data_IF_951579214815
#
_entry.id   IF_951579214815
#
_cell.length_a   1.000
_cell.length_b   1.000
_cell.length_c   1.000
_cell.angle_alpha   90.00
_cell.angle_beta   90.00
_cell.angle_gamma   90.00
#
_symmetry.space_group_name_H-M   'P 1'
#
loop_
_entity.id
_entity.type
_entity.pdbx_description
1 polymer ?
#
# COMPACT_ATOMS: atom_id res chain seq x y z
N UNK A 1 50.70 -7.43 31.21
CA UNK A 1 49.89 -6.77 30.80
C UNK A 1 49.43 -5.97 29.33
N UNK A 2 50.13 -5.57 28.39
CA UNK A 2 49.95 -5.20 27.35
C UNK A 2 48.98 -6.24 26.48
N UNK A 3 48.60 -7.68 26.75
CA UNK A 3 47.85 -8.45 25.71
C UNK A 3 46.32 -8.34 25.99
N UNK A 4 45.76 -8.32 27.61
CA UNK A 4 44.30 -8.13 27.92
C UNK A 4 43.63 -7.05 27.56
N UNK A 5 44.46 -5.44 27.27
CA UNK A 5 43.88 -4.49 26.66
C UNK A 5 43.83 -4.53 25.13
N UNK A 6 44.26 -5.16 24.29
CA UNK A 6 43.67 -4.85 22.77
C UNK A 6 42.46 -6.13 22.92
N UNK A 7 42.42 -7.10 24.02
CA UNK A 7 40.61 -7.91 23.74
C UNK A 7 39.80 -6.88 23.96
N UNK A 8 39.79 -6.54 24.96
CA UNK A 8 38.99 -5.57 25.72
C UNK A 8 38.45 -4.56 24.35
N UNK A 9 38.95 -3.63 23.67
CA UNK A 9 39.03 -2.91 22.62
C UNK A 9 38.62 -3.91 21.75
N UNK A 10 39.26 -4.83 21.30
CA UNK A 10 38.59 -5.63 19.98
C UNK A 10 36.87 -6.13 19.86
N UNK A 11 36.38 -5.94 21.41
CA UNK A 11 35.55 -6.64 21.60
C UNK A 11 34.32 -5.53 21.94
N UNK A 12 34.74 -4.15 22.37
CA UNK A 12 34.08 -3.08 22.48
C UNK A 12 33.99 -2.54 20.78
N UNK A 13 34.82 -2.06 19.77
CA UNK A 13 34.65 -1.80 18.73
C UNK A 13 34.03 -3.09 18.31
N UNK A 14 33.44 -4.25 18.32
CA UNK A 14 32.98 -5.57 17.59
C UNK A 14 31.19 -5.17 17.88
N UNK A 15 31.16 -5.03 19.27
CA UNK A 15 29.91 -4.23 19.80
C UNK A 15 29.18 -2.99 19.24
N UNK A 16 30.53 -1.79 19.16
CA UNK A 16 29.85 -0.84 18.62
C UNK A 16 29.47 -0.68 17.37
N UNK A 17 30.18 -1.68 16.61
CA UNK A 17 29.53 -2.25 14.94
C UNK A 17 28.30 -2.97 14.92
N UNK A 18 28.47 -3.61 15.67
CA UNK A 18 26.95 -4.45 15.40
C UNK A 18 25.65 -3.78 15.65
N UNK A 19 25.95 -2.76 16.83
CA UNK A 19 24.74 -1.89 17.51
C UNK A 19 24.46 -0.47 16.35
N UNK A 20 25.57 -0.14 15.56
CA UNK A 20 25.55 0.80 14.44
C UNK A 20 24.63 -0.05 13.64
N UNK A 21 25.19 -1.36 13.07
CA UNK A 21 24.18 -2.19 11.72
C UNK A 21 23.14 -1.81 11.62
N UNK A 22 22.31 -2.29 13.53
CA UNK A 22 21.01 -2.40 13.48
C UNK A 22 20.38 -0.42 13.65
N UNK A 23 21.42 0.48 13.55
CA UNK A 23 20.61 2.10 13.08
C UNK A 23 20.76 2.22 11.92
N UNK A 24 21.07 1.04 10.60
CA UNK A 24 21.01 1.14 9.00
C UNK A 24 20.43 -0.03 8.35
N UNK A 25 19.30 -0.51 9.31
CA UNK A 25 18.55 -1.47 8.67
C UNK A 25 17.97 -1.17 7.35
N UNK A 26 18.83 -2.49 6.13
CA UNK A 26 18.24 -1.96 5.26
C UNK A 26 17.17 -2.23 4.64
N UNK A 27 16.28 -2.69 5.50
CA UNK A 27 15.25 -3.59 5.13
C UNK A 27 14.43 -2.87 4.27
N UNK A 28 14.44 -1.60 3.89
CA UNK A 28 13.97 -0.28 2.76
C UNK A 28 14.77 -0.81 1.82
N UNK A 29 15.84 -1.69 1.37
CA UNK A 29 16.24 -2.41 0.22
C UNK A 29 16.26 -3.45 -0.15
N UNK A 30 15.92 -4.16 0.51
CA UNK A 30 15.58 -5.44 0.59
C UNK A 30 14.50 -6.77 0.85
N UNK A 31 13.44 -5.42 1.37
CA UNK A 31 12.12 -5.94 1.27
C UNK A 31 11.64 -6.33 0.20
N UNK A 32 10.94 -8.00 0.46
CA UNK A 32 10.13 -8.54 -1.11
C UNK A 32 9.57 -7.39 -1.65
N UNK A 33 9.02 -6.99 -2.77
CA UNK A 33 8.13 -6.42 -3.66
C UNK A 33 7.06 -6.65 -3.32
N UNK A 34 6.25 -5.76 -2.86
CA UNK A 34 4.61 -5.32 -2.09
C UNK A 34 3.94 -4.69 -3.35
N UNK A 35 3.00 -5.26 -3.85
CA UNK A 35 1.70 -5.14 -4.51
C UNK A 35 0.44 -4.67 -3.69
N UNK A 36 -0.04 -3.41 -4.05
CA UNK A 36 -0.24 -2.75 -3.01
C UNK A 36 -2.00 -2.56 -4.43
N UNK A 37 -3.57 -2.84 -3.93
CA UNK A 37 -4.49 -2.45 -4.51
C UNK A 37 -5.34 -1.41 -3.43
N UNK A 38 -5.47 -0.52 -4.18
CA UNK A 38 -6.49 0.59 -3.49
C UNK A 38 -7.80 0.55 -4.19
N UNK A 39 -8.99 0.29 -3.64
CA UNK A 39 -10.47 0.28 -4.16
C UNK A 39 -11.15 1.46 -3.86
N UNK A 40 -11.55 2.10 -4.88
CA UNK A 40 -11.87 3.43 -4.48
C UNK A 40 -11.18 4.89 -4.55
N UNK A 41 -10.06 4.17 -5.40
CA UNK A 41 -8.75 5.21 -6.20
C UNK A 41 -9.28 6.41 -6.85
N UNK A 42 -9.94 6.72 -7.03
CA UNK A 42 -10.54 8.16 -7.98
C UNK A 42 -11.44 8.66 -6.41
N UNK A 43 -11.88 8.42 -5.50
CA UNK A 43 -12.19 8.68 -4.81
C UNK A 43 -11.24 10.36 -4.14
N UNK A 44 -11.94 11.20 -2.88
CA UNK A 44 -11.34 12.51 -2.23
C UNK A 44 -10.39 11.33 -1.60
N UNK A 45 -10.76 10.45 -1.19
CA UNK A 45 -9.51 9.95 0.17
C UNK A 45 -8.78 8.61 -0.84
N UNK A 46 -9.29 8.17 -1.60
CA UNK A 46 -8.63 7.39 -2.44
C UNK A 46 -7.16 8.36 -3.22
N UNK A 47 -7.62 9.14 -4.41
CA UNK A 47 -6.41 10.19 -4.75
C UNK A 47 -4.87 10.56 -3.48
N UNK A 48 -5.41 11.32 -2.70
CA UNK A 48 -4.20 11.30 -1.90
C UNK A 48 -3.88 10.06 -0.98
N UNK A 49 -4.83 9.25 -0.82
CA UNK A 49 -3.98 7.57 -0.13
C UNK A 49 -3.02 7.28 -1.36
N UNK A 50 -3.23 6.91 -3.02
CA UNK A 50 -2.72 6.28 -4.15
C UNK A 50 -0.88 7.38 -4.09
N UNK A 51 -1.42 8.65 -4.03
CA UNK A 51 -0.32 9.38 -4.03
C UNK A 51 0.74 9.11 -2.51
N UNK A 52 0.24 8.96 -1.38
CA UNK A 52 0.77 8.57 -0.37
C UNK A 52 1.67 6.86 -0.42
N UNK A 53 1.18 6.04 -1.36
CA UNK A 53 1.64 4.65 -1.29
C UNK A 53 2.68 5.05 -2.25
N UNK A 54 2.76 5.28 -3.21
CA UNK A 54 3.67 5.43 -4.41
C UNK A 54 4.74 6.08 -4.00
N UNK A 55 4.66 7.02 -2.95
CA UNK A 55 5.88 7.39 -2.16
C UNK A 55 6.64 6.56 -1.06
N UNK A 56 5.81 5.59 -0.76
CA UNK A 56 5.96 4.89 0.09
C UNK A 56 7.31 3.63 -0.53
N UNK A 57 8.07 3.44 0.38
CA UNK A 57 9.79 3.10 -0.45
C UNK A 57 9.21 1.17 -0.38
N UNK A 58 8.36 1.02 0.93
CA UNK A 58 7.82 -0.57 0.62
C UNK A 58 6.70 -1.26 -0.33
N UNK A 59 6.37 -0.41 -1.19
CA UNK A 59 5.68 -0.49 -2.00
C UNK A 59 6.49 -0.51 -3.55
N UNK A 60 5.95 -2.31 -4.16
CA UNK A 60 6.79 -2.03 -5.68
C UNK A 60 6.42 -2.06 -6.97
N UNK A 61 4.68 -2.44 -6.41
CA UNK A 61 3.34 -2.23 -7.52
C UNK A 61 2.06 -1.68 -6.76
N UNK A 62 1.58 -0.82 -7.40
CA UNK A 62 0.20 0.13 -7.29
C UNK A 62 -1.09 -0.24 -7.93
N UNK A 63 -1.65 -0.97 -7.40
CA UNK A 63 -3.30 -1.31 -8.48
C UNK A 63 -3.89 -0.50 -8.11
N UNK A 64 -4.90 0.74 -8.36
CA UNK A 64 -5.31 1.91 -8.42
C UNK A 64 -6.84 1.11 -8.65
N UNK A 65 -7.97 1.02 -8.19
CA UNK A 65 -9.31 0.38 -9.03
C UNK A 65 -10.23 1.33 -8.31
N UNK A 66 -11.23 1.72 -9.68
CA UNK A 66 -12.78 2.23 -9.31
C UNK A 66 -13.37 2.00 -10.27
N UNK A 67 -14.80 2.35 -10.25
CA UNK A 67 -15.68 2.51 -11.04
C UNK A 67 -15.82 3.34 -11.91
N UNK A 68 -15.10 4.29 -11.97
CA UNK A 68 -14.68 5.36 -13.10
C UNK A 68 -13.55 6.37 -12.58
N UNK A 69 -13.09 7.39 -13.71
CA UNK A 69 -11.77 7.58 -13.41
C UNK A 69 -10.41 7.53 -13.01
N UNK A 70 -10.45 6.19 -12.91
CA UNK A 70 -9.05 5.11 -12.47
C UNK A 70 -7.63 5.76 -13.71
N UNK A 71 -8.05 5.79 -14.66
CA UNK A 71 -7.03 5.53 -16.01
C UNK A 71 -6.46 6.80 -15.73
N UNK A 72 -6.61 7.88 -15.34
CA UNK A 72 -6.65 9.77 -15.18
C UNK A 72 -5.84 9.78 -13.92
N UNK A 73 -6.34 9.31 -13.20
CA UNK A 73 -5.57 9.14 -11.55
C UNK A 73 -4.28 8.03 -11.58
N UNK A 74 -3.94 7.08 -12.08
CA UNK A 74 -2.96 6.79 -12.65
C UNK A 74 -1.92 6.95 -13.34
N UNK A 75 -2.42 7.61 -14.08
CA UNK A 75 -1.38 8.39 -15.45
C UNK A 75 -0.84 9.33 -14.45
N UNK A 76 -1.61 10.43 -13.52
CA UNK A 76 -0.85 11.52 -12.25
C UNK A 76 0.18 10.78 -11.32
N UNK A 77 0.04 9.76 -11.05
CA UNK A 77 0.02 8.84 -9.49
C UNK A 77 2.24 8.38 -10.10
N UNK A 78 1.08 7.97 -11.50
CA UNK A 78 2.62 7.19 -12.19
C UNK A 78 3.74 7.84 -12.47
N UNK A 79 3.23 9.69 -13.07
CA UNK A 79 4.75 10.17 -13.32
C UNK A 79 5.36 10.80 -12.02
N UNK A 80 5.15 10.28 -10.75
CA UNK A 80 5.98 10.59 -9.41
C UNK A 80 6.96 9.83 -9.75
N UNK A 81 8.54 10.06 -9.70
CA UNK A 81 9.85 9.58 -10.01
C UNK A 81 10.67 8.58 -8.70
N UNK A 82 9.22 7.90 -8.01
CA UNK A 82 9.25 6.71 -7.12
C UNK A 82 9.71 5.39 -7.93
N UNK A 83 9.98 4.07 -6.91
CA UNK A 83 10.16 3.09 -7.77
C UNK A 83 9.14 2.08 -8.19
N UNK A 84 7.79 2.55 -7.42
CA UNK A 84 6.55 1.73 -7.64
C UNK A 84 6.12 1.87 -9.10
N UNK A 85 5.96 1.09 -9.41
CA UNK A 85 5.50 0.49 -10.44
C UNK A 85 3.37 0.81 -10.80
N UNK A 86 2.62 1.83 -11.05
CA UNK A 86 1.36 1.86 -10.61
C UNK A 86 0.61 1.89 -12.12
N UNK A 87 -0.46 1.02 -12.45
CA UNK A 87 -1.80 0.88 -13.31
C UNK A 87 -3.02 0.87 -12.79
N UNK A 88 -3.85 1.33 -13.46
CA UNK A 88 -5.02 1.94 -12.99
C UNK A 88 -6.25 0.77 -13.97
N UNK A 89 -6.94 0.49 -13.08
CA UNK A 89 -8.12 -0.36 -13.19
C UNK A 89 -9.79 0.24 -13.27
N UNK A 90 -10.80 0.24 -13.85
CA UNK A 90 -11.55 0.59 -14.21
C UNK A 90 -12.60 -0.61 -14.58
N UNK A 91 -14.09 -0.43 -13.84
CA UNK A 91 -15.07 -1.03 -14.46
C UNK A 91 -15.11 -2.51 -13.90
N UNK A 92 -16.17 -2.83 -13.44
CA UNK A 92 -16.02 -4.11 -12.72
C UNK A 92 -15.33 -5.37 -13.40
N UNK A 93 -15.47 -5.44 -14.55
CA UNK A 93 -14.24 -6.18 -15.43
C UNK A 93 -12.85 -6.35 -14.95
N UNK A 94 -12.44 -5.89 -15.01
CA UNK A 94 -11.12 -5.10 -14.36
C UNK A 94 -10.27 -5.04 -12.71
N UNK A 95 -11.71 -5.00 -12.38
CA UNK A 95 -11.62 -5.34 -10.56
C UNK A 95 -10.57 -7.08 -10.13
N UNK A 96 -10.91 -7.79 -10.70
CA UNK A 96 -10.06 -8.94 -10.61
C UNK A 96 -8.31 -8.67 -10.85
N UNK A 97 -8.44 -8.18 -12.29
CA UNK A 97 -6.83 -7.60 -12.76
C UNK A 97 -6.01 -7.02 -11.48
N UNK A 98 -7.26 -5.88 -10.94
CA UNK A 98 -6.46 -4.98 -10.12
C UNK A 98 -6.26 -5.90 -8.65
N UNK A 99 -6.69 -6.82 -8.35
CA UNK A 99 -6.60 -7.82 -7.18
C UNK A 99 -6.14 -8.65 -7.55
N UNK A 100 -5.46 -9.35 -8.67
CA UNK A 100 -4.56 -10.54 -8.70
C UNK A 100 -3.09 -10.26 -8.21
N UNK A 101 -2.65 -11.09 -7.34
CA UNK A 101 -1.20 -10.90 -6.55
C UNK A 101 -1.33 -9.91 -5.65
N UNK A 102 -2.51 -9.24 -4.96
CA UNK A 102 -2.12 -8.12 -4.17
C UNK A 102 -1.75 -8.45 -2.58
N UNK A 103 -0.52 -7.93 -1.90
CA UNK A 103 -0.17 -8.26 -1.05
C UNK A 103 -1.01 -7.76 0.07
N UNK A 104 -1.43 -6.54 -0.08
CA UNK A 104 -2.61 -5.41 0.86
C UNK A 104 -3.46 -4.64 -0.05
N UNK A 105 -4.72 -4.72 0.35
CA UNK A 105 -5.87 -4.07 -0.08
C UNK A 105 -6.57 -3.01 0.71
N UNK A 106 -6.22 -1.93 0.32
CA UNK A 106 -6.68 -0.74 1.19
C UNK A 106 -8.16 -0.29 0.61
N UNK A 107 -9.32 -0.53 1.13
CA UNK A 107 -10.64 -0.03 0.64
C UNK A 107 -11.04 1.55 0.75
N UNK A 108 -10.70 2.47 0.68
CA UNK A 108 -11.44 3.53 0.87
C UNK A 108 -12.81 3.92 0.18
N UNK A 109 -12.89 2.93 -0.67
CA UNK A 109 -14.31 3.19 -1.43
C UNK A 109 -15.44 3.26 -0.88
N UNK A 110 -16.72 3.71 -0.85
CA UNK A 110 -17.79 4.69 -0.22
C UNK A 110 -18.33 5.66 -0.87
N UNK A 111 -19.59 5.57 -0.15
CA UNK A 111 -20.20 6.90 -0.54
C UNK A 111 -19.71 8.27 0.51
N UNK A 112 -19.75 9.65 0.43
CA UNK A 112 -19.31 10.44 1.59
C UNK A 112 -21.14 10.19 1.95
N UNK A 113 -21.17 11.28 3.36
CA UNK A 113 -22.21 11.45 3.71
C UNK A 113 -22.86 12.18 3.16
N UNK A 114 -24.29 12.24 2.85
CA UNK A 114 -24.64 13.65 2.04
C UNK A 114 -25.81 14.14 3.49
N UNK A 115 -26.10 15.63 3.41
CA UNK A 115 -26.90 16.44 3.66
C UNK A 115 -28.60 15.69 3.41
N UNK A 116 -28.80 15.43 4.68
CA UNK A 116 -30.36 14.63 4.59
C UNK A 116 -29.95 13.12 4.93
N UNK A 117 -29.10 12.64 5.06
CA UNK A 117 -28.93 10.78 5.15
C UNK A 117 -28.83 10.97 6.55
N UNK A 118 -29.01 9.82 6.65
CA UNK A 118 -29.23 8.84 8.22
C UNK A 118 -27.85 7.95 8.08
N UNK A 119 -27.66 7.74 9.43
CA UNK A 119 -26.34 6.91 9.75
C UNK A 119 -26.73 5.66 8.87
N UNK A 120 -28.31 5.38 8.77
CA UNK A 120 -28.55 3.60 8.88
C UNK A 120 -28.50 3.77 7.07
N UNK A 121 -28.76 4.61 6.67
CA UNK A 121 -29.07 4.52 4.93
C UNK A 121 -27.68 5.04 4.46
N UNK A 122 -26.42 5.61 5.41
CA UNK A 122 -24.84 5.56 4.39
C UNK A 122 -24.27 4.13 5.19
N UNK A 123 -24.53 3.39 6.19
CA UNK A 123 -24.55 1.98 6.57
C UNK A 123 -24.75 1.23 5.16
N UNK A 124 -26.32 1.04 4.92
CA UNK A 124 -26.59 0.11 4.19
C UNK A 124 -26.19 0.19 2.67
N UNK A 125 -25.83 1.51 2.24
CA UNK A 125 -25.30 1.55 0.94
C UNK A 125 -23.84 1.03 1.24
N UNK A 126 -22.96 1.43 2.25
CA UNK A 126 -21.36 1.26 2.23
C UNK A 126 -21.26 -0.42 2.74
N UNK A 127 -21.99 -0.89 3.46
CA UNK A 127 -21.97 -2.42 3.35
C UNK A 127 -22.44 -3.37 2.35
N UNK A 128 -23.32 -2.79 1.26
CA UNK A 128 -23.07 -3.35 -0.05
C UNK A 128 -22.01 -3.19 -1.08
N UNK A 129 -20.92 -1.65 -0.64
CA UNK A 129 -19.95 -1.75 -1.29
C UNK A 129 -18.78 -2.34 -1.20
N UNK A 130 -18.38 -2.52 0.41
CA UNK A 130 -17.78 -3.52 1.01
C UNK A 130 -18.02 -4.75 0.86
N UNK A 131 -18.97 -5.19 1.20
CA UNK A 131 -19.13 -7.01 0.68
C UNK A 131 -18.99 -7.46 -0.45
N UNK A 132 -19.36 -6.88 -1.87
CA UNK A 132 -19.07 -6.96 -2.87
C UNK A 132 -17.95 -6.74 -2.87
N UNK A 133 -16.35 -5.60 -2.60
CA UNK A 133 -15.22 -5.87 -2.51
C UNK A 133 -14.62 -7.15 -2.02
N UNK A 134 -15.13 -6.94 -0.91
CA UNK A 134 -14.67 -8.07 -0.23
C UNK A 134 -14.75 -9.93 -0.47
N UNK A 135 -15.91 -10.23 -1.60
CA UNK A 135 -15.87 -10.94 -2.43
C UNK A 135 -14.87 -11.29 -3.55
N UNK A 136 -15.17 -10.16 -4.19
CA UNK A 136 -13.80 -10.13 -4.95
C UNK A 136 -12.51 -10.61 -4.55
N UNK A 137 -11.93 -9.80 -3.26
CA UNK A 137 -10.98 -10.25 -2.75
C UNK A 137 -10.49 -11.73 -2.43
N UNK A 138 -11.92 -12.41 -1.93
CA UNK A 138 -11.67 -13.75 -1.59
C UNK A 138 -11.48 -14.45 -2.54
N UNK A 139 -12.36 -13.94 -4.04
CA UNK A 139 -11.94 -14.86 -4.98
C UNK A 139 -10.63 -14.71 -6.01
N UNK A 140 -10.07 -13.62 -5.78
CA UNK A 140 -8.72 -12.61 -6.81
C UNK A 140 -7.74 -12.76 -6.02
N UNK A 141 -7.61 -12.25 -4.50
CA UNK A 141 -6.21 -12.57 -3.80
C UNK A 141 -7.01 -12.57 -2.51
N UNK A 142 -7.07 -14.22 -1.97
CA UNK A 142 -7.32 -14.98 -0.67
C UNK A 142 -6.20 -14.73 0.20
N UNK A 143 -5.20 -14.94 0.02
CA UNK A 143 -3.81 -14.42 0.55
C UNK A 143 -3.72 -13.15 1.23
#
# INVERSE_FOLDING_TARGET
>A
MASAMRGALGSALRRANASLRRLYSTAGVNSPPRKVAVLGAAGGIGQPLALLMKLNPLVSDLALYDIAGTPGVAADVGHVNTRAQVAGYMGDDQLGKALEGSDVVIIPAGVPRKPGMTRDDLFNINAGIVKSLCIAIAKYCPE
#
